data_IF_777827546237
#
_entry.id   IF_777827546237
#
_cell.length_a   1.000
_cell.length_b   1.000
_cell.length_c   1.000
_cell.angle_alpha   90.00
_cell.angle_beta   90.00
_cell.angle_gamma   90.00
#
_symmetry.space_group_name_H-M   'P 1'
#
loop_
_entity.id
_entity.type
_entity.pdbx_description
1 polymer ?
#
# COMPACT_ATOMS: atom_id res chain seq x y z
N UNK A 1 5.58 11.98 7.42
CA UNK A 1 6.43 11.16 6.49
C UNK A 1 5.24 10.06 5.80
N UNK A 2 5.62 9.87 4.42
CA UNK A 2 4.49 8.76 3.98
C UNK A 2 5.41 7.35 3.69
N UNK A 3 4.61 6.27 3.05
CA UNK A 3 4.98 5.13 2.99
C UNK A 3 4.60 4.88 1.59
N UNK A 4 5.83 4.47 0.81
CA UNK A 4 5.35 3.99 -0.45
C UNK A 4 5.14 2.48 -0.74
N UNK A 5 3.93 2.13 -1.27
CA UNK A 5 4.33 0.36 -1.93
C UNK A 5 3.55 0.43 -3.41
N UNK A 6 3.79 -0.45 -3.64
CA UNK A 6 3.42 -0.73 -4.95
C UNK A 6 2.35 -2.25 -4.92
N UNK A 7 1.38 -2.04 -5.64
CA UNK A 7 0.68 -3.55 -5.48
C UNK A 7 -0.15 -4.39 -6.76
N UNK A 8 0.46 -5.16 -6.55
CA UNK A 8 0.20 -6.06 -7.73
C UNK A 8 -0.05 -7.47 -7.69
N UNK A 9 -0.55 -7.99 -8.85
CA UNK A 9 -1.39 -9.00 -8.45
C UNK A 9 -0.74 -10.16 -9.93
N UNK A 10 -0.09 -11.26 -9.00
CA UNK A 10 0.69 -12.35 -9.89
C UNK A 10 -0.32 -14.07 -10.34
N UNK A 11 0.29 -14.05 -11.38
CA UNK A 11 -0.02 -15.53 -11.91
C UNK A 11 0.38 -16.77 -10.76
N UNK A 12 1.86 -16.45 -10.25
CA UNK A 12 2.10 -17.77 -9.59
C UNK A 12 2.90 -16.92 -7.69
N UNK A 13 3.39 -17.92 -7.53
CA UNK A 13 3.84 -17.08 -6.11
C UNK A 13 5.60 -16.97 -7.08
N UNK A 14 5.78 -15.53 -5.68
CA UNK A 14 6.84 -14.82 -6.44
C UNK A 14 7.95 -14.81 -5.17
N UNK A 15 8.86 -15.09 -4.45
CA UNK A 15 9.70 -15.34 -3.18
C UNK A 15 10.02 -13.63 -3.23
N UNK A 16 10.71 -13.47 -4.47
CA UNK A 16 11.42 -12.08 -4.18
C UNK A 16 10.97 -11.63 -5.51
N UNK A 17 11.13 -10.14 -5.19
CA UNK A 17 10.91 -9.06 -5.96
C UNK A 17 11.80 -8.82 -7.34
N UNK A 18 13.06 -10.04 -7.37
CA UNK A 18 14.28 -10.28 -8.17
C UNK A 18 13.89 -11.39 -9.26
N UNK A 19 12.92 -11.69 -8.77
CA UNK A 19 12.34 -12.93 -9.83
C UNK A 19 11.31 -12.69 -10.32
N UNK A 20 10.69 -11.34 -10.16
CA UNK A 20 9.25 -10.97 -10.71
C UNK A 20 9.66 -10.42 -12.21
N UNK A 21 8.98 -11.14 -12.92
CA UNK A 21 8.77 -10.63 -14.54
C UNK A 21 7.43 -9.63 -15.00
N UNK A 22 7.16 -8.82 -15.92
CA UNK A 22 5.97 -7.90 -15.91
C UNK A 22 5.23 -9.49 -16.34
N UNK A 23 5.73 -10.62 -17.02
CA UNK A 23 4.34 -11.51 -17.50
C UNK A 23 3.87 -12.18 -16.33
N UNK A 24 4.85 -12.26 -15.35
CA UNK A 24 4.24 -12.62 -14.02
C UNK A 24 3.10 -11.65 -13.60
N UNK A 25 2.64 -10.43 -14.10
CA UNK A 25 1.47 -10.03 -13.23
C UNK A 25 0.14 -10.23 -14.04
N UNK A 26 -0.71 -10.01 -13.51
CA UNK A 26 -2.05 -10.02 -13.68
C UNK A 26 -2.58 -8.73 -13.93
N UNK A 27 -2.90 -8.30 -15.03
CA UNK A 27 -3.70 -7.30 -15.34
C UNK A 27 -5.17 -6.99 -14.77
N UNK A 28 -5.37 -5.89 -13.83
CA UNK A 28 -6.45 -5.77 -13.40
C UNK A 28 -7.28 -4.68 -14.27
N UNK A 29 -9.34 -5.26 -14.01
CA UNK A 29 -9.96 -4.16 -14.12
C UNK A 29 -9.76 -3.27 -13.81
N UNK A 30 -9.78 -1.91 -14.67
CA UNK A 30 -10.05 -0.32 -13.14
C UNK A 30 -11.39 -0.40 -12.83
N UNK A 31 -12.67 -0.62 -12.93
CA UNK A 31 -13.66 -0.58 -13.04
C UNK A 31 -14.09 -1.97 -11.50
N UNK A 32 -13.22 -3.30 -11.89
CA UNK A 32 -13.67 -3.95 -10.90
C UNK A 32 -12.58 -3.50 -9.48
N UNK A 33 -11.55 -3.07 -9.98
CA UNK A 33 -10.48 -2.49 -8.84
C UNK A 33 -11.15 -1.11 -7.63
N UNK A 34 -11.66 -0.41 -8.51
CA UNK A 34 -12.55 0.59 -8.21
C UNK A 34 -13.33 -0.68 -6.98
N UNK A 35 -14.09 -1.48 -7.52
CA UNK A 35 -15.52 -1.83 -6.65
C UNK A 35 -14.70 -2.74 -5.15
N UNK A 36 -13.76 -3.48 -5.89
CA UNK A 36 -12.85 -4.18 -4.76
C UNK A 36 -12.68 -3.26 -3.64
N UNK A 37 -12.06 -2.05 -3.86
CA UNK A 37 -11.66 -1.02 -2.90
C UNK A 37 -12.50 -0.39 -1.93
N UNK A 38 -13.79 -0.49 -2.45
CA UNK A 38 -15.04 -0.03 -1.82
C UNK A 38 -15.25 -0.95 -1.09
N UNK A 39 -14.96 -2.53 -1.45
CA UNK A 39 -15.56 -3.48 -0.26
C UNK A 39 -14.59 -3.77 0.63
N UNK A 40 -13.26 -3.54 0.67
CA UNK A 40 -12.25 -3.31 1.57
C UNK A 40 -12.81 -2.37 2.76
N UNK A 41 -12.89 -0.99 1.39
CA UNK A 41 -13.54 0.29 3.04
C UNK A 41 -14.74 0.23 3.88
N UNK A 42 -15.55 -0.47 3.33
CA UNK A 42 -16.49 -1.01 4.55
C UNK A 42 -16.04 -2.10 5.36
N UNK A 43 -15.34 -3.08 4.67
CA UNK A 43 -14.55 -4.49 5.64
C UNK A 43 -13.81 -3.75 6.76
N UNK A 44 -12.91 -2.64 6.07
CA UNK A 44 -11.72 -2.59 7.50
C UNK A 44 -12.86 -0.72 8.56
N UNK A 45 -14.10 -0.72 7.92
CA UNK A 45 -15.07 0.39 8.24
C UNK A 45 -14.07 1.85 8.10
N UNK A 46 -13.58 2.08 6.97
CA UNK A 46 -13.13 2.98 6.50
C UNK A 46 -13.59 3.65 5.59
N UNK A 47 -13.65 5.30 4.95
CA UNK A 47 -14.27 5.93 4.73
C UNK A 47 -13.22 5.47 2.76
N UNK A 48 -14.04 5.75 1.66
CA UNK A 48 -13.26 5.77 0.31
C UNK A 48 -13.90 7.14 -0.47
N UNK A 49 -13.17 8.39 -0.75
CA UNK A 49 -13.56 8.95 -1.52
C UNK A 49 -13.10 8.40 -3.09
N UNK A 50 -14.28 8.30 -4.26
CA UNK A 50 -13.95 8.17 -5.37
C UNK A 50 -14.42 9.05 -6.71
N UNK A 51 -14.42 10.14 -6.01
CA UNK A 51 -14.56 11.48 -6.97
C UNK A 51 -13.76 11.43 -8.24
N UNK A 52 -12.11 10.93 -7.50
CA UNK A 52 -11.33 10.93 -8.99
C UNK A 52 -11.22 9.33 -9.19
N UNK A 53 -11.45 8.98 -9.88
CA UNK A 53 -11.27 7.63 -10.82
C UNK A 53 -9.73 6.87 -10.83
N UNK A 54 -8.75 8.08 -11.14
CA UNK A 54 -7.55 7.73 -10.99
C UNK A 54 -6.75 8.13 -9.90
N UNK A 55 -7.58 8.86 -8.90
CA UNK A 55 -6.79 8.95 -7.51
C UNK A 55 -8.03 8.38 -6.28
N UNK A 56 -8.00 7.59 -5.45
CA UNK A 56 -8.99 7.30 -5.06
C UNK A 56 -8.48 7.44 -3.22
N UNK A 57 -8.89 8.16 -2.12
CA UNK A 57 -8.44 7.85 -0.96
C UNK A 57 -9.15 7.70 -0.06
N UNK A 58 -8.64 6.29 0.52
CA UNK A 58 -9.31 5.76 2.04
C UNK A 58 -8.67 6.22 2.99
N UNK A 59 -9.40 6.59 4.11
CA UNK A 59 -9.20 6.94 5.28
C UNK A 59 -9.80 6.94 6.49
N UNK A 60 -8.83 6.67 7.28
CA UNK A 60 -9.59 6.44 8.64
C UNK A 60 -9.23 7.70 9.73
N UNK A 61 -9.69 7.52 11.02
CA UNK A 61 -8.75 7.88 12.15
C UNK A 61 -7.11 8.16 12.59
N UNK A 62 -6.81 6.57 12.44
CA UNK A 62 -5.29 6.85 12.65
C UNK A 62 -4.32 6.55 11.04
N UNK A 63 -5.10 6.33 9.82
CA UNK A 63 -4.35 6.71 8.65
C UNK A 63 -5.14 7.06 7.26
N UNK A 64 -4.46 7.11 6.29
CA UNK A 64 -5.04 7.73 5.59
C UNK A 64 -4.00 6.85 3.63
N UNK A 65 -4.93 6.31 2.91
CA UNK A 65 -4.14 5.50 1.99
C UNK A 65 -4.72 6.27 0.79
N UNK A 66 -3.38 7.09 0.20
CA UNK A 66 -4.10 7.41 -1.44
C UNK A 66 -3.85 6.48 -2.35
N UNK A 67 -4.65 5.33 -2.92
CA UNK A 67 -4.43 4.93 -4.25
C UNK A 67 -4.40 5.33 -5.59
N UNK A 68 -3.05 5.30 -6.42
CA UNK A 68 -2.91 5.79 -8.24
C UNK A 68 -3.74 4.75 -8.83
N UNK A 69 -4.51 4.82 -9.63
CA UNK A 69 -4.56 4.33 -10.59
C UNK A 69 -4.36 4.95 -11.66
N UNK A 70 -4.35 4.07 -13.39
CA UNK A 70 -3.54 5.43 -14.07
C UNK A 70 -5.23 5.28 -14.55
N UNK A 71 -5.00 6.81 -15.11
CA UNK A 71 -6.22 7.02 -15.96
C UNK A 71 -6.78 6.86 -17.51
N UNK A 72 -5.70 6.36 -17.92
CA UNK A 72 -5.71 6.09 -19.48
C UNK A 72 -5.38 4.63 -19.71
N UNK A 73 -5.80 3.80 -18.98
CA UNK A 73 -5.85 2.25 -18.79
C UNK A 73 -6.81 2.07 -18.50
N UNK A 74 -7.56 1.22 -19.36
CA UNK A 74 -8.70 -0.29 -18.73
C UNK A 74 -7.92 -0.89 -17.83
N UNK A 75 -7.36 -1.09 -17.92
CA UNK A 75 -6.40 -2.58 -17.45
C UNK A 75 -5.40 -1.90 -16.91
N UNK A 76 -5.12 -2.33 -15.14
CA UNK A 76 -3.69 -1.84 -14.41
C UNK A 76 -2.45 -2.98 -14.60
N UNK A 77 -1.77 -2.99 -14.43
CA UNK A 77 -1.05 -4.16 -13.68
C UNK A 77 -0.26 -3.43 -12.64
N UNK A 78 0.27 -2.56 -11.97
CA UNK A 78 0.10 -1.97 -10.53
C UNK A 78 -0.53 -0.71 -10.23
N UNK A 79 -0.49 -0.72 -8.68
CA UNK A 79 -1.22 0.15 -8.12
C UNK A 79 -0.53 0.98 -6.82
N UNK A 80 -0.30 2.23 -7.20
CA UNK A 80 0.18 3.36 -6.18
C UNK A 80 -0.51 3.11 -5.02
N UNK A 81 0.53 2.79 -3.77
CA UNK A 81 -0.01 3.25 -2.48
C UNK A 81 0.73 3.94 -1.78
N UNK A 82 0.20 5.70 -1.08
CA UNK A 82 0.70 6.25 -0.39
C UNK A 82 0.07 6.21 0.57
N UNK A 83 0.92 5.64 2.08
CA UNK A 83 0.19 5.75 3.33
C UNK A 83 0.95 6.86 4.36
N UNK A 84 -0.18 7.51 5.20
CA UNK A 84 0.53 7.96 5.87
C UNK A 84 -0.51 8.57 6.81
N UNK A 85 -0.03 8.70 8.18
CA UNK A 85 -0.66 8.24 9.17
C UNK A 85 -0.17 8.08 10.90
N UNK A 86 -0.54 7.26 12.06
CA UNK A 86 0.25 7.67 12.93
C UNK A 86 0.19 5.71 13.57
N UNK A 87 -0.64 5.55 12.64
CA UNK A 87 -0.96 3.49 12.71
C UNK A 87 -0.53 3.27 10.92
N UNK A 88 -0.21 1.73 11.01
CA UNK A 88 0.30 0.83 9.78
C UNK A 88 -1.24 0.91 9.34
N UNK A 89 -1.74 0.98 8.69
CA UNK A 89 -3.46 -0.42 7.97
C UNK A 89 -3.07 -1.33 7.85
N UNK A 90 -2.57 -2.49 8.55
CA UNK A 90 -2.96 -3.32 8.89
C UNK A 90 -3.75 -4.54 8.04
N UNK A 91 -5.22 -4.15 8.68
CA UNK A 91 -6.55 -4.81 8.26
C UNK A 91 -6.99 -4.20 6.22
N UNK A 92 -6.16 -3.41 6.19
CA UNK A 92 -6.23 -2.77 4.40
C UNK A 92 -5.05 -4.13 4.01
N UNK A 93 -3.90 -3.65 4.05
CA UNK A 93 -2.80 -4.75 3.61
C UNK A 93 -3.56 -5.71 3.38
N UNK A 94 -3.98 -6.90 4.93
CA UNK A 94 -4.40 -8.01 5.24
C UNK A 94 -5.70 -8.15 3.73
N UNK A 95 -6.56 -7.18 3.91
CA UNK A 95 -7.59 -7.74 2.69
C UNK A 95 -7.19 -7.98 1.43
N UNK A 96 -6.14 -6.97 0.74
CA UNK A 96 -5.49 -6.99 -0.57
C UNK A 96 -4.87 -7.86 -0.63
N UNK A 97 -4.36 -8.96 0.28
CA UNK A 97 -3.12 -9.96 0.58
C UNK A 97 -3.89 -11.38 -0.05
N UNK A 98 -4.91 -11.37 1.34
CA UNK A 98 -5.59 -12.29 1.73
C UNK A 98 -6.84 -12.98 0.63
N UNK A 99 -7.59 -11.62 0.73
CA UNK A 99 -9.00 -11.58 0.24
C UNK A 99 -8.68 -11.44 -1.58
N UNK A 100 -7.88 -10.45 -2.12
CA UNK A 100 -7.71 -10.25 -3.43
C UNK A 100 -6.38 -10.91 -4.01
N UNK A 101 -5.43 -11.47 -3.04
CA UNK A 101 -4.71 -12.39 -3.97
C UNK A 101 -3.44 -11.17 -4.25
N UNK A 102 -3.29 -10.07 -4.40
CA UNK A 102 -2.20 -9.24 -4.38
C UNK A 102 -1.24 -9.46 -3.61
N UNK A 103 0.40 -8.79 -3.85
CA UNK A 103 1.61 -8.46 -3.29
C UNK A 103 1.57 -7.24 -3.21
N UNK A 104 2.23 -6.98 -2.10
CA UNK A 104 2.94 -5.64 -1.78
C UNK A 104 4.30 -5.08 -1.86
N UNK A 105 4.95 -4.69 -2.46
CA UNK A 105 6.39 -4.05 -2.74
C UNK A 105 6.11 -2.82 -1.72
N UNK A 106 7.24 -2.75 -0.84
CA UNK A 106 7.71 -1.90 -0.24
C UNK A 106 8.90 -1.23 -1.02
N UNK A 107 8.47 0.54 -1.38
CA UNK A 107 9.80 1.09 -1.86
C UNK A 107 11.10 1.11 -1.33
N UNK A 108 11.20 1.49 0.51
CA UNK A 108 12.18 1.63 1.04
C UNK A 108 12.73 0.32 1.35
N UNK A 109 12.22 -1.18 0.68
CA UNK A 109 13.22 -1.67 1.01
C UNK A 109 13.25 -3.03 -0.77
N UNK A 110 12.41 -2.51 -1.11
CA UNK A 110 12.35 -2.70 -2.61
C UNK A 110 11.83 -4.34 -2.61
N UNK A 111 11.79 -5.25 -0.80
CA UNK A 111 10.69 -6.40 -0.83
C UNK A 111 9.45 -5.99 -1.12
N UNK A 112 9.18 -7.54 -1.07
CA UNK A 112 7.28 -8.12 -0.57
C UNK A 112 7.00 -7.74 0.78
N UNK A 113 6.14 -7.10 1.06
CA UNK A 113 5.41 -6.94 2.35
C UNK A 113 5.14 -8.27 3.17
N UNK A 114 5.63 -8.57 4.09
CA UNK A 114 5.20 -9.89 4.78
C UNK A 114 4.46 -9.35 6.31
N UNK A 115 3.17 -9.68 6.02
CA UNK A 115 2.13 -9.67 7.12
C UNK A 115 2.97 -9.85 9.08
N UNK A 116 3.42 -10.58 8.35
CA UNK A 116 4.35 -11.88 9.62
C UNK A 116 5.71 -11.00 10.90
N UNK A 117 5.82 -9.86 9.91
CA UNK A 117 7.26 -9.50 9.88
C UNK A 117 6.99 -7.85 10.09
N UNK A 118 7.57 -7.41 11.05
CA UNK A 118 7.60 -5.96 11.43
C UNK A 118 8.29 -5.23 10.25
N UNK A 119 7.56 -4.60 9.57
CA UNK A 119 7.32 -3.40 8.24
C UNK A 119 7.93 -2.48 8.21
N UNK A 120 8.65 -2.06 7.38
CA UNK A 120 9.46 -0.71 7.41
C UNK A 120 8.70 0.47 7.85
N UNK A 121 7.35 0.55 7.89
CA UNK A 121 6.86 1.56 8.36
C UNK A 121 6.47 1.70 9.85
N UNK A 122 6.93 0.54 10.63
CA UNK A 122 7.14 0.48 12.04
C UNK A 122 8.38 1.08 11.96
N UNK A 123 9.58 0.66 11.41
CA UNK A 123 10.97 1.01 11.62
C UNK A 123 10.98 2.40 11.38
N UNK A 124 10.58 3.37 10.33
CA UNK A 124 10.10 4.79 9.91
C UNK A 124 9.22 5.37 11.00
N UNK A 125 8.43 4.79 11.71
CA UNK A 125 7.95 5.78 13.00
C UNK A 125 8.57 5.28 13.86
N UNK A 126 9.10 4.59 14.24
CA UNK A 126 10.20 4.42 15.51
C UNK A 126 10.98 5.38 15.40
N UNK A 127 11.46 5.61 14.19
CA UNK A 127 12.89 6.65 14.26
C UNK A 127 12.07 8.30 14.18
N UNK A 128 11.08 8.22 13.67
CA UNK A 128 10.46 9.26 13.85
C UNK A 128 9.91 9.82 14.99
N UNK A 129 9.63 9.26 15.98
CA UNK A 129 9.28 9.14 17.56
C UNK A 129 10.79 9.54 18.26
N UNK A 130 11.92 9.20 17.73
CA UNK A 130 12.67 8.93 18.56
C UNK A 130 13.61 10.38 18.03
N UNK A 131 13.39 11.19 16.47
CA UNK A 131 14.04 12.14 16.29
C UNK A 131 13.48 13.67 16.83
N UNK A 132 11.95 12.60 16.86
CA UNK A 132 11.05 14.17 18.17
C UNK A 132 11.20 14.20 18.86
N UNK A 133 11.57 12.83 19.81
CA UNK A 133 12.45 13.05 21.43
C UNK A 133 13.63 14.05 21.36
N UNK A 134 14.32 13.96 20.27
CA UNK A 134 15.83 14.36 20.66
C UNK A 134 15.97 15.48 19.45
N UNK A 135 15.36 16.44 19.14
CA UNK A 135 15.57 17.52 17.93
C UNK A 135 17.38 17.54 17.71
N UNK A 136 17.87 17.66 18.52
CA UNK A 136 19.64 18.01 18.45
C UNK A 136 20.42 16.42 17.93
N UNK A 137 19.66 15.76 18.27
CA UNK A 137 20.20 13.99 17.28
C UNK A 137 19.75 14.33 15.77
N UNK A 138 18.54 15.15 15.65
CA UNK A 138 18.29 14.93 13.90
C UNK A 138 19.11 16.03 13.02
N UNK A 139 19.45 17.36 13.91
CA UNK A 139 20.37 17.90 13.16
C UNK A 139 21.79 17.51 13.12
N UNK A 140 22.17 16.59 13.35
CA UNK A 140 23.27 16.16 13.13
C UNK A 140 23.69 15.36 12.22
N UNK A 141 22.33 14.44 11.84
CA UNK A 141 22.46 13.53 10.41
C UNK A 141 22.57 13.89 9.14
#
# INVERSE_FOLDING_TARGET
MSWDLTAIKTKRHIQSVGDLTEEDCVPLEHQQMITELKKAAKACDAQLDTRDPSWLVMEKKEWLIEFSLSKHREQLITIGLRVRGSREPTEVFAYLIQQLGMRLVEWSTGEFLDLSKQSSFGRCQEWSERVLRDPAKSRKS
#
